data_IF_412345160987
#
_entry.id   IF_412345160987
#
_cell.length_a   1.000
_cell.length_b   1.000
_cell.length_c   1.000
_cell.angle_alpha   90.00
_cell.angle_beta   90.00
_cell.angle_gamma   90.00
#
_symmetry.space_group_name_H-M   'P 1'
#
loop_
_entity.id
_entity.type
_entity.pdbx_description
1 polymer ?
#
# COMPACT_ATOMS: atom_id res chain seq x y z
N UNK A 1 17.65 -6.31 -15.57
CA UNK A 1 18.28 -6.38 -14.82
C UNK A 1 19.86 -6.99 -15.14
N UNK A 2 20.89 -6.21 -14.73
CA UNK A 2 22.18 -7.01 -14.83
C UNK A 2 22.23 -8.04 -13.85
N UNK A 3 23.33 -9.50 -14.37
CA UNK A 3 23.22 -10.48 -13.97
C UNK A 3 24.28 -10.12 -12.22
N UNK A 4 22.93 -11.07 -11.39
CA UNK A 4 23.23 -10.54 -9.73
C UNK A 4 22.21 -9.38 -9.29
N UNK A 5 21.70 -8.95 -10.13
CA UNK A 5 20.98 -7.81 -9.59
C UNK A 5 19.45 -8.27 -9.54
N UNK A 6 18.99 -8.09 -8.37
CA UNK A 6 17.59 -8.79 -8.06
C UNK A 6 16.07 -7.65 -7.87
N UNK A 7 16.37 -6.29 -7.86
CA UNK A 7 15.80 -5.10 -8.30
C UNK A 7 16.31 -4.06 -8.94
N UNK A 8 15.81 -2.78 -9.21
CA UNK A 8 16.03 -1.62 -9.83
C UNK A 8 16.69 -0.93 -8.75
N UNK A 9 17.75 0.25 -9.45
CA UNK A 9 18.42 0.94 -8.32
C UNK A 9 17.78 1.86 -7.30
N UNK A 10 16.41 1.96 -7.63
CA UNK A 10 15.76 3.20 -6.44
C UNK A 10 14.83 1.96 -5.93
N UNK A 11 15.09 0.81 -5.90
CA UNK A 11 13.75 -0.59 -5.55
C UNK A 11 15.15 -1.30 -4.12
N UNK A 12 14.19 -1.99 -3.19
CA UNK A 12 14.54 -2.42 -2.14
C UNK A 12 14.30 -4.06 -2.58
N UNK A 13 15.13 -4.73 -2.43
CA UNK A 13 14.65 -6.47 -2.19
C UNK A 13 14.04 -6.94 -0.86
N UNK A 14 13.23 -7.31 -0.62
CA UNK A 14 12.15 -8.17 0.18
C UNK A 14 11.49 -9.66 0.00
N UNK A 15 11.56 -10.61 0.57
CA UNK A 15 10.85 -11.76 0.29
C UNK A 15 10.34 -12.30 -1.04
N UNK A 16 11.60 -12.01 -2.36
CA UNK A 16 11.49 -12.06 -3.24
C UNK A 16 10.54 -11.29 -4.60
N UNK A 17 10.22 -10.12 -3.62
CA UNK A 17 9.54 -8.94 -3.92
C UNK A 17 10.78 -7.46 -4.11
N UNK A 18 10.25 -6.67 -5.10
CA UNK A 18 10.97 -5.35 -5.00
C UNK A 18 10.01 -4.11 -5.07
N UNK A 19 10.26 -3.39 -4.03
CA UNK A 19 9.49 -2.03 -3.28
C UNK A 19 10.38 -0.71 -4.07
N UNK A 20 9.05 -0.09 -4.46
CA UNK A 20 9.88 1.22 -4.60
C UNK A 20 8.94 1.95 -3.93
N UNK A 21 9.19 3.32 -3.73
CA UNK A 21 8.32 4.60 -2.67
C UNK A 21 7.91 5.49 -3.81
N UNK A 22 6.71 5.88 -3.86
CA UNK A 22 6.49 6.97 -4.13
C UNK A 22 6.09 8.10 -3.30
N UNK A 23 6.94 9.14 -3.70
CA UNK A 23 6.73 10.33 -2.63
C UNK A 23 5.82 11.37 -3.01
N UNK A 24 5.01 11.29 -4.01
CA UNK A 24 4.22 12.43 -4.53
C UNK A 24 2.45 11.61 -3.99
N UNK A 25 2.05 12.48 -3.20
CA UNK A 25 0.91 12.41 -2.52
C UNK A 25 -0.15 12.21 -3.22
N UNK A 26 -1.21 11.40 -3.27
CA UNK A 26 -2.29 10.91 -3.91
C UNK A 26 -3.36 10.35 -3.51
N UNK A 27 -4.26 10.05 -4.28
CA UNK A 27 -5.45 9.39 -3.93
C UNK A 27 -5.58 7.71 -4.19
N UNK A 28 -5.72 7.16 -3.27
CA UNK A 28 -6.04 6.10 -2.90
C UNK A 28 -5.88 4.71 -4.70
N UNK A 29 -7.19 5.89 -5.19
CA UNK A 29 -7.62 5.11 -6.47
C UNK A 29 -6.44 5.44 -7.46
N UNK A 30 -5.86 6.76 -7.50
CA UNK A 30 -4.95 7.06 -8.46
C UNK A 30 -3.35 6.58 -7.89
N UNK A 31 -3.34 6.05 -6.68
CA UNK A 31 -2.13 5.43 -6.53
C UNK A 31 -2.00 4.28 -7.11
N UNK A 32 -3.30 3.32 -7.08
CA UNK A 32 -3.36 2.29 -7.36
C UNK A 32 -3.13 1.87 -8.81
N UNK A 33 -3.97 3.15 -9.52
CA UNK A 33 -3.60 2.82 -11.08
C UNK A 33 -2.18 3.18 -11.44
N UNK A 34 -1.58 4.25 -11.11
CA UNK A 34 0.14 4.21 -11.08
C UNK A 34 0.87 3.35 -11.35
N UNK A 35 0.66 2.26 -9.96
CA UNK A 35 1.25 1.09 -9.78
C UNK A 35 1.11 0.22 -11.06
N UNK A 36 -0.24 0.05 -11.54
CA UNK A 36 -1.00 -0.67 -12.34
C UNK A 36 -1.09 -0.85 -13.83
N UNK A 37 -0.54 0.57 -14.36
CA UNK A 37 -0.10 1.22 -15.65
C UNK A 37 1.27 0.87 -15.83
N UNK A 38 2.31 0.39 -14.44
CA UNK A 38 3.90 0.45 -14.46
C UNK A 38 4.29 -1.20 -14.47
N UNK A 39 2.71 -2.16 -14.90
CA UNK A 39 3.07 -3.22 -13.89
C UNK A 39 3.15 -3.95 -13.14
N UNK A 40 3.25 -3.27 -11.99
CA UNK A 40 2.97 -3.12 -10.66
C UNK A 40 2.11 -3.09 -10.06
N UNK A 41 2.05 -3.44 -8.80
CA UNK A 41 0.65 -2.96 -7.79
C UNK A 41 1.37 -2.52 -6.74
N UNK A 42 0.25 -1.69 -5.79
CA UNK A 42 0.30 -1.14 -4.46
C UNK A 42 0.81 -2.48 -3.80
N UNK A 43 1.81 -2.45 -2.87
CA UNK A 43 1.77 -3.37 -1.68
C UNK A 43 1.12 -4.00 -1.28
N UNK A 44 1.15 -5.31 -0.89
CA UNK A 44 -0.18 -6.34 -0.16
C UNK A 44 0.63 -6.64 1.21
N UNK A 45 -0.19 -6.16 2.31
CA UNK A 45 0.61 -6.87 3.67
C UNK A 45 -0.09 -8.60 4.16
N UNK A 46 0.75 -9.36 3.37
CA UNK A 46 0.32 -10.90 3.57
C UNK A 46 0.85 -11.84 4.83
N UNK A 47 1.89 -10.79 5.27
CA UNK A 47 2.19 -11.28 6.33
C UNK A 47 2.83 -10.99 7.66
N UNK A 48 3.27 -11.55 8.47
CA UNK A 48 3.74 -10.83 10.48
C UNK A 48 5.20 -10.21 9.74
N UNK A 49 5.60 -10.68 8.64
CA UNK A 49 6.62 -10.24 8.39
C UNK A 49 6.96 -9.03 7.42
N UNK A 50 5.57 -8.80 6.33
CA UNK A 50 5.46 -8.02 5.83
C UNK A 50 4.91 -6.70 6.37
N UNK A 51 4.47 -6.55 7.95
CA UNK A 51 4.38 -5.57 8.04
C UNK A 51 5.52 -5.29 9.26
N UNK A 52 6.61 -5.82 9.31
CA UNK A 52 7.45 -5.73 10.21
C UNK A 52 8.42 -4.91 9.36
N UNK A 53 8.42 -5.31 8.04
CA UNK A 53 9.40 -4.78 6.89
C UNK A 53 9.01 -3.44 6.88
N UNK A 54 7.62 -3.35 6.02
CA UNK A 54 7.19 -2.11 6.13
C UNK A 54 7.16 -0.93 7.34
N UNK A 55 6.91 -1.55 8.26
CA UNK A 55 6.55 -0.54 9.39
C UNK A 55 8.55 0.02 9.41
N UNK A 56 9.34 -0.56 9.33
CA UNK A 56 11.01 0.20 8.95
C UNK A 56 11.15 0.44 7.86
N UNK A 57 11.01 0.29 6.71
CA UNK A 57 10.73 0.64 5.19
C UNK A 57 10.09 2.17 5.13
N UNK A 58 8.78 2.40 5.69
CA UNK A 58 8.25 3.22 5.43
C UNK A 58 8.83 4.29 6.28
N UNK A 59 9.24 4.49 7.80
CA UNK A 59 9.76 5.08 8.34
C UNK A 59 11.67 5.78 7.72
N UNK A 60 11.94 4.66 7.24
CA UNK A 60 13.28 5.19 6.58
C UNK A 60 13.49 6.07 5.57
N UNK A 61 12.31 5.99 4.64
CA UNK A 61 12.02 6.36 3.47
C UNK A 61 11.33 7.83 3.53
N UNK A 62 10.15 7.59 4.47
CA UNK A 62 9.73 9.12 5.06
C UNK A 62 10.53 9.99 5.54
N UNK A 63 11.80 9.69 6.62
CA UNK A 63 13.03 10.46 6.84
C UNK A 63 14.46 10.82 6.15
N UNK A 64 13.85 10.51 5.01
CA UNK A 64 14.99 10.24 3.68
C UNK A 64 14.83 11.55 2.51
N UNK A 65 13.37 11.61 2.68
CA UNK A 65 12.95 12.15 1.31
C UNK A 65 11.99 13.61 1.96
N UNK A 66 10.98 14.23 0.97
CA UNK A 66 10.52 15.49 1.57
C UNK A 66 9.09 14.92 1.65
N UNK A 67 8.69 13.66 1.55
CA UNK A 67 7.71 13.06 1.07
C UNK A 67 6.83 13.58 2.68
N UNK A 68 6.83 13.48 3.54
CA UNK A 68 6.95 13.85 5.00
C UNK A 68 6.10 15.18 4.96
N UNK A 69 4.69 15.36 4.35
CA UNK A 69 3.95 16.80 5.21
C UNK A 69 3.21 16.42 6.52
N UNK A 70 2.69 17.45 7.03
CA UNK A 70 1.56 17.71 8.13
C UNK A 70 0.93 16.76 7.99
N UNK A 71 -0.07 17.00 6.72
CA UNK A 71 -0.73 15.55 6.58
C UNK A 71 -0.84 14.25 5.66
N UNK A 72 0.34 14.14 5.36
CA UNK A 72 0.58 12.75 5.24
C UNK A 72 1.19 11.73 6.62
N UNK A 73 0.30 10.68 6.89
CA UNK A 73 0.10 10.10 8.00
C UNK A 73 0.50 8.55 7.83
N UNK A 74 0.95 8.50 6.55
CA UNK A 74 0.89 7.13 6.38
C UNK A 74 0.86 6.76 4.52
N UNK A 75 1.07 5.31 4.03
CA UNK A 75 1.30 4.84 2.67
C UNK A 75 0.10 4.27 2.49
N UNK A 76 -0.56 4.53 1.20
CA UNK A 76 -1.39 3.35 0.49
C UNK A 76 -0.97 2.06 0.29
N UNK A 77 -1.65 0.79 0.66
CA UNK A 77 -1.58 -0.08 0.41
C UNK A 77 -2.29 -0.30 -0.64
N UNK A 78 -2.39 -1.89 -1.06
CA UNK A 78 -3.36 -2.31 -2.37
C UNK A 78 -4.52 -2.49 -1.48
N UNK A 79 -5.06 -2.69 -0.13
CA UNK A 79 -6.54 -2.90 0.45
C UNK A 79 -7.42 -2.09 0.46
N UNK A 80 -8.36 -2.24 0.31
CA UNK A 80 -9.45 -1.52 -0.05
C UNK A 80 -10.96 -1.95 0.34
N UNK A 81 -11.74 -0.93 1.20
CA UNK A 81 -13.36 -1.63 1.37
C UNK A 81 -14.12 -2.00 -0.07
N UNK A 82 -15.10 -2.85 -0.20
CA UNK A 82 -16.42 -2.99 -0.69
C UNK A 82 -17.42 -3.27 -0.03
N UNK A 83 -19.11 -3.08 -1.01
CA UNK A 83 -19.70 -2.97 -0.30
C UNK A 83 -20.63 -4.73 0.11
N UNK A 84 -20.40 -5.23 1.35
CA UNK A 84 -21.21 -6.64 1.24
C UNK A 84 -21.96 -6.29 2.84
N UNK A 85 -22.85 -6.20 2.09
CA UNK A 85 -24.31 -5.95 3.38
C UNK A 85 -23.88 -4.90 4.48
N UNK A 86 -24.36 -5.15 5.64
CA UNK A 86 -24.00 -4.50 6.77
C UNK A 86 -22.81 -4.33 7.17
N UNK A 87 -21.75 -4.75 6.77
CA UNK A 87 -20.37 -4.70 6.89
C UNK A 87 -19.61 -4.40 5.50
N UNK A 88 -18.38 -4.04 5.66
CA UNK A 88 -17.39 -4.39 4.42
C UNK A 88 -16.72 -5.29 4.19
N UNK A 89 -16.32 -5.72 3.38
CA UNK A 89 -15.28 -6.80 2.92
C UNK A 89 -13.79 -6.28 2.40
N UNK A 90 -13.06 -6.34 2.55
CA UNK A 90 -11.57 -6.18 2.50
C UNK A 90 -10.79 -6.83 1.40
N UNK A 91 -10.77 -6.29 0.00
CA UNK A 91 -10.38 -6.86 -1.07
C UNK A 91 -9.16 -5.88 -1.43
N UNK A 92 -7.92 -7.10 -2.11
CA UNK A 92 -6.71 -6.29 -2.63
C UNK A 92 -6.93 -5.97 -4.52
N UNK A 93 -5.99 -5.33 -4.54
CA UNK A 93 -6.54 -4.03 -5.95
C UNK A 93 -4.65 -5.04 -6.54
N UNK A 94 -4.74 -5.18 -8.01
CA UNK A 94 -5.50 -5.41 -8.67
C UNK A 94 -6.19 -6.51 -8.33
N UNK A 95 -7.86 -6.20 -9.07
CA UNK A 95 -8.89 -7.41 -8.93
C UNK A 95 -9.42 -6.84 -7.74
N UNK A 96 -10.38 -8.12 -6.77
CA UNK A 96 -10.91 -8.05 -5.83
C UNK A 96 -10.76 -9.01 -5.54
N UNK A 97 -9.61 -9.85 -4.97
CA UNK A 97 -9.12 -10.80 -3.98
C UNK A 97 -9.23 -10.54 -2.50
N UNK A 98 -10.59 -11.51 -2.10
CA UNK A 98 -11.30 -11.44 -0.49
C UNK A 98 -9.49 -11.81 0.26
N UNK A 99 -9.21 -10.72 1.37
CA UNK A 99 -8.23 -10.89 2.40
C UNK A 99 -8.28 -11.24 3.42
N UNK A 100 -8.46 -12.67 3.85
CA UNK A 100 -8.78 -13.19 4.84
C UNK A 100 -8.11 -12.50 5.72
N UNK A 101 -7.14 -12.25 6.42
CA UNK A 101 -6.15 -12.02 7.34
C UNK A 101 -5.64 -10.48 7.09
N UNK A 102 -5.80 -9.64 8.10
CA UNK A 102 -5.67 -8.33 8.35
C UNK A 102 -4.65 -7.89 9.28
N UNK A 103 -3.89 -6.82 9.16
CA UNK A 103 -2.82 -6.47 9.56
C UNK A 103 -3.11 -5.23 10.14
N UNK A 104 -4.66 -4.70 10.85
CA UNK A 104 -4.91 -3.37 11.47
C UNK A 104 -3.93 -3.29 12.48
N UNK A 105 -3.86 -1.78 12.69
CA UNK A 105 -3.28 -1.15 13.95
C UNK A 105 -4.63 -1.40 15.19
N UNK A 106 -4.01 -1.23 16.27
CA UNK A 106 -4.82 -1.16 17.44
C UNK A 106 -6.42 -0.35 17.26
N UNK A 107 -7.43 -0.65 17.25
CA UNK A 107 -8.61 0.24 17.01
C UNK A 107 -8.96 0.69 15.33
N UNK A 108 -8.48 0.01 14.28
CA UNK A 108 -8.66 -0.31 13.09
C UNK A 108 -9.13 -1.35 12.55
N UNK A 109 -9.77 -1.79 11.72
CA UNK A 109 -10.21 -0.48 10.99
C UNK A 109 -11.66 0.17 11.20
N UNK A 110 -11.32 2.05 11.82
CA UNK A 110 -12.40 2.55 11.81
C UNK A 110 -13.08 3.24 10.95
N UNK A 111 -13.95 2.62 10.76
CA UNK A 111 -15.18 2.49 9.45
C UNK A 111 -15.47 3.82 8.98
N UNK A 112 -14.45 4.82 8.39
CA UNK A 112 -14.85 5.89 7.78
C UNK A 112 -16.02 6.17 6.70
N UNK A 113 -17.35 6.83 6.88
CA UNK A 113 -17.97 7.48 5.33
C UNK A 113 -16.73 7.43 4.29
N UNK A 114 -16.46 7.04 3.21
CA UNK A 114 -15.70 7.44 1.99
C UNK A 114 -16.32 8.62 1.49
N UNK A 115 -16.43 9.71 1.66
CA UNK A 115 -17.08 10.64 1.48
C UNK A 115 -16.49 11.44 -0.10
N UNK A 116 -15.96 10.06 -1.03
CA UNK A 116 -15.61 10.48 -2.55
C UNK A 116 -17.35 9.89 -3.35
N UNK A 117 -18.18 10.48 -2.56
CA UNK A 117 -19.43 10.74 -3.23
C UNK A 117 -19.28 11.71 -4.83
N UNK A 118 -19.09 11.94 -5.11
CA UNK A 118 -18.74 12.45 -6.73
C UNK A 118 -19.30 11.63 -7.67
N UNK A 119 -20.28 11.56 -7.97
CA UNK A 119 -21.51 11.80 -9.09
C UNK A 119 -20.82 11.70 -10.58
#
# INVERSE_FOLDING_TARGET
>A
LPVGRKCEDDEVYHMDYCYSFNEQPMRWSEAAIYCDDRGRTLSLTETNDDQTFYAGYIQGMISATQAWRPDVTGVWTSVRSVPNGSEPAWVAFPGSYVVNRQYWQPGEPNIYPNYDGGY
#
